data_IF_572574535008
#
_entry.id   IF_572574535008
#
_cell.length_a   1.000
_cell.length_b   1.000
_cell.length_c   1.000
_cell.angle_alpha   90.00
_cell.angle_beta   90.00
_cell.angle_gamma   90.00
#
_symmetry.space_group_name_H-M   'P 1'
#
loop_
_entity.id
_entity.type
_entity.pdbx_description
1 polymer ?
#
# COMPACT_ATOMS: atom_id res chain seq x y z
N UNK A 1 17.92 5.09 0.26
CA UNK A 1 17.83 3.85 -0.76
C UNK A 1 17.08 4.15 -2.22
N UNK A 2 17.52 3.85 -3.09
CA UNK A 2 17.48 4.70 -4.40
C UNK A 2 15.88 3.61 -4.96
N UNK A 3 14.77 4.18 -5.11
CA UNK A 3 14.00 3.69 -6.18
C UNK A 3 13.37 4.45 -7.21
N UNK A 4 13.44 4.12 -8.27
CA UNK A 4 13.08 5.06 -9.47
C UNK A 4 14.03 6.39 -9.45
N UNK A 5 15.25 5.94 -8.90
CA UNK A 5 15.87 7.52 -9.00
C UNK A 5 16.15 8.00 -8.13
N UNK A 6 15.14 7.54 -6.90
CA UNK A 6 14.62 9.13 -5.81
C UNK A 6 15.27 8.07 -4.61
N UNK A 7 16.45 8.69 -3.71
CA UNK A 7 16.18 8.15 -2.28
C UNK A 7 15.38 8.20 -1.19
N UNK A 8 14.70 7.29 -0.95
CA UNK A 8 13.60 6.45 0.14
C UNK A 8 14.44 6.74 1.50
N UNK A 9 13.96 7.21 2.31
CA UNK A 9 14.50 7.36 3.55
C UNK A 9 13.47 6.73 4.56
N UNK A 10 13.38 5.07 4.74
CA UNK A 10 12.91 4.38 5.67
C UNK A 10 13.05 4.43 7.18
N UNK A 11 13.89 5.37 7.42
CA UNK A 11 13.98 5.56 9.07
C UNK A 11 13.25 6.75 9.20
N UNK A 12 12.66 7.50 8.18
CA UNK A 12 11.83 8.87 8.79
C UNK A 12 10.60 8.22 8.27
N UNK A 13 9.28 7.00 8.16
CA UNK A 13 8.41 7.05 7.68
C UNK A 13 7.68 7.80 9.05
N UNK A 14 6.37 8.44 8.41
CA UNK A 14 5.41 8.83 9.44
C UNK A 14 4.79 8.14 9.93
N UNK A 15 4.37 8.03 11.09
CA UNK A 15 3.66 7.22 12.31
C UNK A 15 2.36 6.57 12.07
N UNK A 16 2.22 5.60 11.79
CA UNK A 16 1.07 4.67 11.69
C UNK A 16 -0.19 5.50 12.56
N UNK A 17 -1.04 5.25 11.71
CA UNK A 17 -2.39 5.25 11.96
C UNK A 17 -3.26 4.19 12.79
N UNK A 18 -2.36 3.65 13.09
CA UNK A 18 -2.64 2.20 14.17
C UNK A 18 -2.09 2.61 15.24
N UNK A 19 -2.01 2.41 16.44
CA UNK A 19 -1.65 2.16 17.61
C UNK A 19 -0.59 0.70 17.19
N UNK A 20 0.06 0.92 17.59
CA UNK A 20 0.77 -0.31 17.25
C UNK A 20 2.78 -0.67 18.16
N UNK A 21 2.90 -2.25 18.17
CA UNK A 21 4.46 -2.07 19.42
C UNK A 21 5.62 -1.94 18.26
N UNK A 22 6.70 -1.35 18.91
CA UNK A 22 7.87 -1.47 18.68
C UNK A 22 8.30 -2.56 17.91
N UNK A 23 7.81 -3.94 18.31
CA UNK A 23 8.29 -5.15 17.25
C UNK A 23 7.32 -5.07 16.17
N UNK A 24 6.44 -4.48 15.82
CA UNK A 24 5.74 -4.86 14.20
C UNK A 24 6.26 -3.40 13.82
N UNK A 25 6.76 -2.66 14.16
CA UNK A 25 7.48 -0.91 12.90
C UNK A 25 8.46 -1.88 12.45
N UNK A 26 9.55 -2.27 13.36
CA UNK A 26 10.57 -2.90 12.65
C UNK A 26 10.35 -4.18 12.02
N UNK A 27 9.38 -4.99 12.06
CA UNK A 27 9.26 -6.02 11.67
C UNK A 27 8.68 -5.34 9.94
N UNK A 28 7.95 -4.36 9.92
CA UNK A 28 7.86 -3.97 8.70
C UNK A 28 9.08 -3.28 8.28
N UNK A 29 9.99 -3.02 8.90
CA UNK A 29 10.69 -2.37 8.19
C UNK A 29 12.18 -3.68 7.84
N UNK A 30 11.94 -4.53 8.70
CA UNK A 30 12.89 -5.58 7.83
C UNK A 30 12.05 -6.08 6.71
N UNK A 31 11.07 -6.23 6.45
CA UNK A 31 10.28 -6.50 4.91
C UNK A 31 10.17 -6.11 4.39
N UNK A 32 10.09 -4.36 4.40
CA UNK A 32 9.49 -3.74 3.50
C UNK A 32 11.35 -2.75 2.61
N UNK A 33 12.07 -2.96 3.27
CA UNK A 33 13.38 -2.52 3.34
C UNK A 33 14.10 -3.60 1.65
N UNK A 34 13.78 -5.08 2.04
CA UNK A 34 14.59 -5.79 0.91
C UNK A 34 13.28 -5.84 -0.23
N UNK A 35 12.00 -5.71 -0.08
CA UNK A 35 11.62 -5.22 -0.42
C UNK A 35 12.16 -4.60 -2.30
N UNK A 36 12.05 -3.12 -1.25
CA UNK A 36 12.52 -2.24 -2.31
C UNK A 36 14.06 -2.21 -2.86
N UNK A 37 14.80 -2.45 -2.09
CA UNK A 37 16.18 -2.80 -2.81
C UNK A 37 16.46 -3.38 -3.39
N UNK A 38 15.65 -4.43 -3.25
CA UNK A 38 16.18 -5.44 -5.03
C UNK A 38 14.75 -6.15 -5.34
N UNK A 39 13.73 -4.70 -5.39
CA UNK A 39 12.86 -4.98 -6.63
C UNK A 39 11.70 -5.93 -6.47
N UNK A 40 11.72 -6.73 -4.95
CA UNK A 40 10.83 -7.79 -5.19
C UNK A 40 9.43 -7.75 -5.57
N UNK A 41 8.56 -6.38 -5.75
CA UNK A 41 7.40 -6.44 -5.93
C UNK A 41 7.82 -5.12 -6.70
N UNK A 42 7.14 -4.68 -7.90
CA UNK A 42 7.08 -3.79 -9.30
C UNK A 42 5.86 -2.92 -9.07
N UNK A 43 5.46 -2.54 -7.80
CA UNK A 43 4.17 -1.30 -7.46
C UNK A 43 5.01 -0.29 -7.17
N UNK A 44 4.59 0.36 -8.69
CA UNK A 44 5.68 2.14 -8.62
C UNK A 44 4.68 2.76 -7.40
N UNK A 45 3.56 3.09 -7.46
CA UNK A 45 2.92 3.65 -7.08
C UNK A 45 2.77 3.20 -5.38
N UNK A 46 2.62 2.23 -5.14
CA UNK A 46 2.59 2.02 -3.87
C UNK A 46 3.88 2.03 -2.80
N UNK A 47 4.80 1.76 -3.55
CA UNK A 47 6.09 1.95 -3.59
C UNK A 47 6.98 3.05 -3.75
N UNK A 48 6.72 4.29 -4.15
CA UNK A 48 7.04 5.43 -4.82
C UNK A 48 7.41 6.99 -3.49
N UNK A 49 6.79 6.70 -2.53
CA UNK A 49 7.23 7.13 -1.33
C UNK A 49 7.04 7.20 -0.14
N UNK A 50 7.58 7.93 0.51
CA UNK A 50 7.18 7.82 1.97
C UNK A 50 6.31 7.65 2.53
N UNK A 51 5.16 8.38 1.79
CA UNK A 51 3.97 8.16 2.69
C UNK A 51 3.20 7.42 1.78
N UNK A 52 3.46 6.54 0.35
CA UNK A 52 2.70 5.90 0.14
C UNK A 52 3.07 4.78 0.98
N UNK A 53 4.57 4.42 0.99
CA UNK A 53 5.02 3.19 1.87
C UNK A 53 4.25 3.66 3.38
N UNK A 54 4.06 4.78 3.88
CA UNK A 54 3.13 4.60 5.13
C UNK A 54 1.92 4.11 5.09
N UNK A 55 1.16 4.24 4.49
CA UNK A 55 0.10 3.93 3.86
C UNK A 55 0.02 2.42 3.55
N UNK A 56 0.93 1.82 3.17
CA UNK A 56 0.73 0.14 2.79
C UNK A 56 1.68 0.16 3.97
N UNK A 57 2.08 0.64 4.96
CA UNK A 57 2.27 -0.43 6.45
C UNK A 57 1.14 -0.19 7.44
N UNK A 58 0.25 0.75 6.65
CA UNK A 58 -1.40 0.45 7.85
C UNK A 58 -2.27 -0.32 7.48
N UNK A 59 -2.38 -0.20 6.24
CA UNK A 59 -3.13 -1.64 5.60
C UNK A 59 -2.64 -2.78 5.79
N UNK A 60 -1.50 -2.87 5.72
CA UNK A 60 -0.76 -4.24 5.92
C UNK A 60 -0.53 -4.85 7.61
N UNK A 61 -0.62 -3.64 8.40
CA UNK A 61 -1.07 -3.61 9.80
C UNK A 61 -2.37 -4.31 10.04
N UNK A 62 -3.47 -3.53 9.21
CA UNK A 62 -4.58 -3.95 9.27
C UNK A 62 -5.00 -5.44 9.02
N UNK A 63 -3.68 -6.21 7.96
CA UNK A 63 -4.41 -7.32 7.26
C UNK A 63 -3.28 -8.87 8.73
N UNK A 64 -2.35 -8.11 8.73
CA UNK A 64 -1.27 -9.08 9.33
C UNK A 64 -2.18 -9.26 11.33
N UNK A 65 -2.56 -7.99 12.00
CA UNK A 65 -2.95 -8.21 13.30
C UNK A 65 -4.23 -8.53 13.34
N UNK A 66 -5.30 -8.53 12.51
CA UNK A 66 -6.53 -8.13 12.65
C UNK A 66 -7.66 -7.02 12.92
N UNK A 67 -8.09 -6.01 11.96
CA UNK A 67 -8.73 -5.10 12.26
C UNK A 67 -9.57 -5.01 13.83
N UNK A 68 -9.85 -5.76 14.01
CA UNK A 68 -10.63 -5.71 15.00
C UNK A 68 -9.86 -5.35 16.81
N UNK A 69 -8.93 -5.54 16.64
CA UNK A 69 -7.78 -5.37 17.43
C UNK A 69 -6.78 -4.18 17.51
N UNK A 70 -7.16 -3.46 16.25
CA UNK A 70 -6.49 -2.27 16.45
C UNK A 70 -7.21 -0.79 16.56
N UNK A 71 -6.65 0.19 17.29
CA UNK A 71 -6.98 1.18 17.75
C UNK A 71 -6.77 2.48 16.41
N UNK A 72 -7.37 3.19 16.35
CA UNK A 72 -6.95 4.59 15.45
C UNK A 72 -6.06 5.08 16.38
N UNK A 73 -4.68 5.62 16.34
CA UNK A 73 -4.47 7.01 16.83
C UNK A 73 -5.18 8.56 16.34
N UNK A 74 -5.96 8.81 17.08
CA UNK A 74 -6.82 9.81 16.68
C UNK A 74 -6.09 11.23 16.51
N UNK A 75 -4.37 11.13 17.25
CA UNK A 75 -4.18 12.46 16.65
C UNK A 75 -3.22 12.46 15.20
N UNK A 76 -2.67 11.25 15.35
CA UNK A 76 -2.42 10.99 13.52
C UNK A 76 -3.21 11.16 12.56
N UNK A 77 -4.47 10.54 12.35
CA UNK A 77 -5.67 10.23 12.34
C UNK A 77 -5.99 11.73 11.27
N UNK A 78 -5.47 12.97 12.50
CA UNK A 78 -5.85 14.51 11.83
C UNK A 78 -4.76 15.07 11.50
N UNK A 79 -3.56 14.48 11.28
CA UNK A 79 -2.41 14.98 10.37
C UNK A 79 -2.53 14.33 8.88
N UNK A 80 -2.93 13.45 8.63
CA UNK A 80 -3.13 12.47 7.76
C UNK A 80 -4.32 12.40 7.05
N UNK A 81 -5.34 13.13 6.82
CA UNK A 81 -7.11 12.87 6.21
C UNK A 81 -6.64 12.38 4.71
N UNK A 82 -6.07 12.35 3.90
CA UNK A 82 -6.12 11.87 3.03
C UNK A 82 -5.56 10.24 3.01
N UNK A 83 -4.89 9.89 3.99
CA UNK A 83 -3.73 8.40 4.57
C UNK A 83 -5.15 7.78 4.75
N UNK A 84 -5.87 8.34 6.16
CA UNK A 84 -6.99 8.01 6.51
C UNK A 84 -8.19 7.48 5.75
N UNK A 85 -8.75 8.57 4.82
CA UNK A 85 -9.78 7.51 4.32
C UNK A 85 -9.04 6.93 3.19
N UNK A 86 -8.46 6.70 2.47
CA UNK A 86 -7.78 5.27 1.63
C UNK A 86 -8.04 4.73 2.85
N UNK A 87 -7.32 4.70 3.60
CA UNK A 87 -7.24 3.16 4.74
C UNK A 87 -8.78 2.55 5.14
N UNK A 88 -9.62 4.01 5.54
CA UNK A 88 -11.14 3.55 5.83
C UNK A 88 -11.94 2.83 4.53
N UNK A 89 -11.69 3.37 3.28
CA UNK A 89 -12.04 2.80 2.45
C UNK A 89 -11.81 1.68 1.91
N UNK A 90 -10.34 1.34 1.79
CA UNK A 90 -9.96 0.08 1.82
C UNK A 90 -10.19 -1.15 2.60
N UNK A 91 -10.00 -0.88 3.96
CA UNK A 91 -9.97 -1.71 4.77
C UNK A 91 -11.52 -2.17 6.01
N UNK A 92 -12.58 -1.13 4.84
CA UNK A 92 -14.10 -1.34 5.22
C UNK A 92 -14.61 -2.53 3.31
N UNK A 93 -13.87 -2.84 2.88
CA UNK A 93 -14.12 -3.24 1.72
C UNK A 93 -14.51 -4.80 1.94
N UNK A 94 -15.40 -5.30 1.37
CA UNK A 94 -15.45 -7.01 2.13
C UNK A 94 -14.40 -7.60 1.10
N UNK A 95 -13.67 -7.76 0.16
CA UNK A 95 -12.47 -8.09 -0.20
C UNK A 95 -11.25 -8.05 0.63
N UNK A 96 -11.28 -6.82 0.85
CA UNK A 96 -10.17 -6.49 1.70
C UNK A 96 -10.21 -7.11 3.33
N UNK A 97 -11.18 -7.47 3.30
CA UNK A 97 -11.80 -8.33 5.00
C UNK A 97 -11.24 -9.74 4.79
N UNK A 98 -11.64 -10.07 3.18
CA UNK A 98 -11.44 -11.58 2.74
C UNK A 98 -9.61 -11.91 2.61
N UNK A 99 -8.93 -10.79 2.45
CA UNK A 99 -7.51 -10.91 2.39
C UNK A 99 -7.06 -11.12 3.19
N UNK A 100 -7.39 -10.07 4.69
CA UNK A 100 -7.07 -9.96 6.14
C UNK A 100 -7.30 -11.17 6.70
N UNK A 101 -8.63 -12.17 5.99
CA UNK A 101 -8.66 -13.57 6.95
C UNK A 101 -7.57 -14.31 6.52
N UNK A 102 -7.37 -14.30 5.32
CA UNK A 102 -6.16 -15.31 4.46
C UNK A 102 -4.90 -14.87 4.33
N UNK A 103 -4.17 -13.66 4.78
CA UNK A 103 -2.85 -13.92 5.18
C UNK A 103 -2.76 -12.99 7.30
N UNK A 104 -3.76 -13.80 7.94
CA UNK A 104 -3.69 -13.25 9.15
C UNK A 104 -2.24 -14.08 9.95
N UNK A 105 -1.67 -13.20 10.64
CA UNK A 105 -0.48 -13.97 11.27
C UNK A 105 1.12 -13.83 10.36
N UNK A 106 0.50 -13.65 8.82
CA UNK A 106 1.35 -14.26 7.78
C UNK A 106 1.79 -12.78 7.60
N UNK A 107 3.31 -11.99 7.80
CA UNK A 107 3.59 -10.52 7.62
C UNK A 107 4.30 -10.42 6.26
N UNK A 108 4.26 -11.41 5.73
CA UNK A 108 5.14 -11.39 4.13
C UNK A 108 3.80 -11.22 3.37
N UNK A 109 3.02 -12.31 3.44
CA UNK A 109 1.81 -12.80 2.54
C UNK A 109 0.86 -11.17 3.01
N UNK A 110 0.78 -10.64 3.89
CA UNK A 110 -0.11 -9.57 4.14
C UNK A 110 0.81 -8.50 3.49
N UNK A 111 2.57 -8.35 3.39
CA UNK A 111 2.44 -7.40 2.93
C UNK A 111 2.72 -7.07 1.16
N UNK A 112 2.20 -8.38 0.99
CA UNK A 112 2.05 -8.25 -0.55
C UNK A 112 0.74 -7.73 -0.83
N UNK A 113 0.03 -8.62 -0.32
CA UNK A 113 -1.40 -8.04 -0.44
C UNK A 113 -1.85 -6.64 0.01
N UNK A 114 -1.25 -6.13 0.83
CA UNK A 114 -1.09 -4.67 1.25
C UNK A 114 -0.73 -3.57 -0.16
N UNK A 115 0.70 -4.05 -0.42
CA UNK A 115 1.17 -3.75 -1.66
C UNK A 115 0.41 -3.58 -2.88
N UNK A 116 -0.04 -4.58 -3.11
CA UNK A 116 -0.76 -4.91 -4.69
C UNK A 116 -1.93 -4.12 -4.59
N UNK A 117 -2.40 -4.24 -3.15
CA UNK A 117 -3.90 -3.58 -2.97
C UNK A 117 -4.13 -1.70 -2.94
N UNK A 118 -3.01 -2.12 -2.53
CA UNK A 118 -2.72 -0.37 -2.38
C UNK A 118 -2.40 0.23 -3.96
N UNK A 119 -1.27 -0.50 -5.08
CA UNK A 119 -1.18 -0.34 -6.07
C UNK A 119 -2.50 -0.05 -7.00
N UNK A 120 -3.44 -0.54 -7.32
CA UNK A 120 -4.62 -0.60 -7.81
C UNK A 120 -5.45 0.91 -7.23
N UNK A 121 -5.69 0.84 -5.88
CA UNK A 121 -6.08 2.28 -5.83
C UNK A 121 -5.98 3.22 -6.14
N UNK A 122 -4.07 3.15 -5.99
CA UNK A 122 -3.81 4.82 -6.00
C UNK A 122 -3.77 4.99 -7.82
N UNK A 123 -3.45 4.07 -8.68
CA UNK A 123 -3.52 4.18 -9.87
C UNK A 123 -5.14 4.50 -10.34
N UNK A 124 -6.18 4.19 -9.55
CA UNK A 124 -7.30 4.92 -10.04
C UNK A 124 -7.68 6.02 -9.49
N UNK A 125 -7.32 6.19 -8.16
CA UNK A 125 -7.34 8.08 -8.22
C UNK A 125 -6.40 9.10 -8.69
N UNK A 126 -5.51 8.39 -9.61
CA UNK A 126 -4.40 8.77 -10.32
C UNK A 126 -5.06 9.41 -11.75
N UNK A 127 -5.72 8.33 -12.24
CA UNK A 127 -6.27 8.30 -13.33
C UNK A 127 -7.72 9.73 -13.22
N UNK A 128 -8.67 8.98 -12.22
CA UNK A 128 -9.81 10.26 -12.30
C UNK A 128 -9.54 11.73 -11.43
N UNK A 129 -8.59 11.46 -11.03
CA UNK A 129 -8.11 13.18 -10.68
C UNK A 129 -7.33 13.63 -11.59
N UNK A 130 -6.55 13.18 -12.65
CA UNK A 130 -5.63 13.47 -13.57
C UNK A 130 -5.91 14.90 -14.30
N UNK A 131 -7.47 14.96 -14.38
CA UNK A 131 -7.96 16.64 -14.66
C UNK A 131 -8.04 17.39 -13.87
N UNK A 132 -8.36 17.18 -12.58
CA UNK A 132 -8.26 17.89 -11.28
C UNK A 132 -7.07 18.67 -10.62
N UNK A 133 -6.49 19.86 -11.10
CA UNK A 133 -5.20 20.09 -11.05
C UNK A 133 -5.25 20.06 -9.06
N UNK A 134 -6.25 20.28 -8.65
CA UNK A 134 -5.86 20.88 -6.75
C UNK A 134 -5.78 19.53 -6.40
N UNK A 135 -7.41 18.47 -6.45
CA UNK A 135 -7.21 16.88 -6.07
C UNK A 135 -5.95 16.48 -6.22
N UNK A 136 -5.37 16.73 -7.53
CA UNK A 136 -4.06 15.61 -8.09
C UNK A 136 -2.62 16.18 -7.34
N UNK A 137 -2.78 17.87 -7.42
CA UNK A 137 -1.57 17.93 -6.76
C UNK A 137 -1.65 17.95 -5.25
N UNK A 138 -2.80 17.59 -4.47
CA UNK A 138 -2.79 16.94 -3.46
C UNK A 138 -2.37 15.47 -2.88
N UNK A 139 -3.23 14.69 -3.82
CA UNK A 139 -3.03 13.29 -4.14
C UNK A 139 -1.47 13.01 -4.78
N UNK A 140 -0.75 13.82 -5.76
CA UNK A 140 0.64 13.99 -5.81
C UNK A 140 1.87 13.89 -4.93
N UNK A 141 1.19 14.47 -3.95
CA UNK A 141 2.25 14.40 -2.67
C UNK A 141 2.23 13.18 -2.10
N UNK A 142 1.33 12.12 -2.14
CA UNK A 142 0.90 10.90 -1.72
C UNK A 142 2.14 10.04 -2.20
N UNK A 143 1.85 10.30 -4.15
CA UNK A 143 2.40 9.29 -4.89
C UNK A 143 3.61 9.75 -5.81
N UNK A 144 3.93 11.21 -5.54
CA UNK A 144 4.74 11.63 -6.31
C UNK A 144 6.44 10.73 -5.95
N UNK A 145 6.55 10.43 -7.58
CA UNK A 145 7.71 9.47 -7.62
C UNK A 145 9.35 9.79 -7.50
N UNK A 146 8.98 11.73 -7.47
CA UNK A 146 10.27 12.55 -6.74
C UNK A 146 10.09 12.84 -5.69
N UNK A 147 10.77 12.73 -4.66
CA UNK A 147 11.07 13.26 -3.23
C UNK A 147 11.78 14.79 -3.61
N UNK A 148 12.15 15.38 -5.15
CA UNK A 148 13.24 16.39 -5.12
C UNK A 148 12.76 17.74 -4.70
N UNK A 149 11.74 18.08 -4.26
CA UNK A 149 11.66 19.39 -3.78
C UNK A 149 11.45 19.56 -2.00
N UNK A 150 11.74 18.30 -1.58
CA UNK A 150 11.71 18.82 0.14
C UNK A 150 13.50 18.97 0.76
N UNK A 151 13.67 19.55 0.32
CA UNK A 151 14.80 20.52 0.80
C UNK A 151 13.88 21.17 2.38
N UNK A 152 13.67 21.06 3.43
CA UNK A 152 12.91 21.39 4.62
C UNK A 152 11.85 21.23 4.15
N UNK A 153 10.98 19.89 4.73
CA UNK A 153 9.50 20.23 5.22
C UNK A 153 9.69 21.46 5.90
N UNK A 154 8.40 22.06 6.44
CA UNK A 154 8.40 22.98 7.35
C UNK A 154 7.59 21.95 8.23
N UNK A 155 8.16 21.86 9.85
CA UNK A 155 7.87 21.70 10.80
C UNK A 155 6.04 21.38 10.95
N UNK A 156 5.20 22.24 9.98
CA UNK A 156 4.18 22.91 10.26
C UNK A 156 3.47 22.79 8.57
N UNK A 157 1.75 22.21 8.42
CA UNK A 157 1.51 22.29 7.76
C UNK A 157 1.14 24.13 7.06
N UNK A 158 0.90 24.73 6.01
CA UNK A 158 0.49 25.47 5.74
C UNK A 158 -0.97 25.43 5.87
N UNK A 159 -2.02 26.58 6.12
CA UNK A 159 -3.42 26.48 6.04
C UNK A 159 -3.39 26.41 4.63
N UNK A 160 -3.09 26.52 3.59
CA UNK A 160 -3.69 26.44 2.06
C UNK A 160 -3.37 24.85 2.11
N UNK A 161 -2.14 24.07 2.37
CA UNK A 161 -2.08 22.59 2.65
C UNK A 161 -3.05 21.76 3.16
N UNK A 162 -3.74 22.28 4.30
CA UNK A 162 -4.98 21.89 5.26
C UNK A 162 -6.59 21.92 4.36
N UNK A 163 -6.24 23.02 3.46
CA UNK A 163 -7.52 23.26 2.85
C UNK A 163 -7.13 21.99 1.49
N UNK A 164 -6.43 22.16 0.72
CA UNK A 164 -6.12 21.29 -0.32
C UNK A 164 -6.25 19.54 0.03
N UNK A 165 -5.96 19.00 1.32
CA UNK A 165 -6.49 18.11 1.75
C UNK A 165 -7.73 18.13 2.12
N UNK A 166 -8.51 19.03 2.92
CA UNK A 166 -9.85 18.60 2.72
C UNK A 166 -10.52 18.84 1.64
N UNK A 167 -10.31 19.39 1.01
CA UNK A 167 -10.75 19.52 -0.68
C UNK A 167 -10.85 18.22 -1.39
N UNK A 168 -9.43 17.30 -1.09
CA UNK A 168 -9.15 15.93 -1.60
C UNK A 168 -9.78 14.96 -1.42
N UNK A 169 -9.87 14.82 0.11
CA UNK A 169 -10.42 13.95 1.15
C UNK A 169 -12.31 14.18 0.85
N UNK A 170 -13.05 15.37 0.37
CA UNK A 170 -14.54 15.44 0.01
C UNK A 170 -14.16 14.76 -1.32
N UNK A 171 -13.28 15.55 -2.47
CA UNK A 171 -13.77 14.66 -3.11
C UNK A 171 -13.35 13.34 -3.61
N UNK A 172 -12.66 12.50 -3.05
CA UNK A 172 -12.40 11.42 -2.97
C UNK A 172 -13.22 10.40 -2.32
N UNK A 173 -14.44 10.94 -1.46
CA UNK A 173 -15.54 10.63 -1.06
C UNK A 173 -16.78 10.31 -1.95
N UNK A 174 -16.71 11.84 -2.52
CA UNK A 174 -18.05 11.43 -3.33
C UNK A 174 -17.42 10.72 -4.83
N UNK A 175 -16.76 11.01 -5.10
CA UNK A 175 -15.63 9.84 -6.15
C UNK A 175 -16.01 8.67 -6.37
N UNK A 176 -15.91 8.55 -5.37
CA UNK A 176 -15.74 6.89 -4.31
C UNK A 176 -17.58 6.36 -4.60
N UNK A 177 -18.32 7.27 -3.31
CA UNK A 177 -19.81 7.21 -3.35
C UNK A 177 -20.41 7.27 -4.54
N UNK A 178 -20.30 8.36 -5.76
CA UNK A 178 -20.74 8.20 -7.20
C UNK A 178 -20.52 7.12 -8.13
N UNK A 179 -19.43 6.31 -7.74
CA UNK A 179 -18.96 5.28 -8.51
C UNK A 179 -18.31 3.77 -7.82
N UNK A 180 -19.71 3.77 -6.74
CA UNK A 180 -19.19 2.69 -5.72
C UNK A 180 -19.08 1.12 -6.78
N UNK A 181 -19.75 0.84 -7.52
CA UNK A 181 -19.87 -0.43 -8.23
C UNK A 181 -18.30 -0.17 -8.48
N UNK A 182 -17.69 0.46 -9.65
CA UNK A 182 -16.54 0.66 -10.03
C UNK A 182 -15.33 0.47 -9.26
N UNK A 183 -15.60 1.12 -8.18
CA UNK A 183 -14.26 1.00 -6.69
C UNK A 183 -14.79 -0.50 -6.34
N UNK A 184 -15.69 -0.72 -6.17
CA UNK A 184 -15.89 -2.10 -5.74
C UNK A 184 -15.27 -3.20 -6.77
N UNK A 185 -15.37 -3.22 -7.90
CA UNK A 185 -15.01 -4.05 -9.30
C UNK A 185 -13.13 -3.71 -9.37
N UNK A 186 -12.99 -2.67 -9.07
CA UNK A 186 -11.59 -2.57 -8.73
C UNK A 186 -10.97 -3.35 -7.46
N UNK A 187 -11.23 -3.19 -6.43
CA UNK A 187 -11.15 -3.90 -5.49
C UNK A 187 -11.29 -5.79 -5.45
N UNK A 188 -12.54 -5.81 -5.84
CA UNK A 188 -12.59 -7.37 -6.45
C UNK A 188 -11.96 -8.27 -7.53
N UNK A 189 -10.95 -7.07 -8.26
CA UNK A 189 -9.86 -7.15 -9.13
C UNK A 189 -8.47 -7.44 -8.45
N UNK A 190 -8.51 -6.44 -7.81
CA UNK A 190 -7.38 -7.04 -7.23
C UNK A 190 -7.22 -7.97 -6.11
N UNK A 191 -8.07 -8.45 -5.36
CA UNK A 191 -8.31 -9.77 -4.59
C UNK A 191 -8.32 -10.80 -5.55
N UNK A 192 -8.80 -10.93 -7.09
CA UNK A 192 -8.54 -12.35 -7.58
C UNK A 192 -7.53 -12.05 -8.34
N UNK A 193 -6.60 -11.07 -8.58
CA UNK A 193 -5.29 -11.13 -8.77
C UNK A 193 -4.42 -11.56 -7.39
N UNK A 194 -4.44 -11.28 -6.47
CA UNK A 194 -3.78 -11.62 -5.45
C UNK A 194 -4.39 -13.46 -5.31
N UNK A 195 -5.62 -13.97 -5.25
CA UNK A 195 -5.72 -15.05 -5.19
C UNK A 195 -4.79 -15.90 -6.50
N UNK A 196 -5.35 -15.77 -7.42
CA UNK A 196 -4.13 -16.01 -8.72
C UNK A 196 -3.10 -16.55 -8.35
N UNK A 197 -2.18 -15.24 -7.98
CA UNK A 197 -0.96 -15.49 -7.34
C UNK A 197 -0.76 -16.42 -6.02
N UNK A 198 -1.46 -16.42 -5.20
CA UNK A 198 -1.48 -17.26 -4.03
C UNK A 198 -1.58 -18.61 -4.80
N UNK A 199 -2.46 -18.59 -5.45
CA UNK A 199 -2.73 -20.17 -6.13
C UNK A 199 -1.36 -20.71 -7.12
N UNK A 200 -1.03 -19.55 -7.68
CA UNK A 200 0.86 -20.20 -8.27
C UNK A 200 1.72 -20.64 -7.90
N UNK A 201 1.24 -20.08 -6.80
CA UNK A 201 2.20 -20.15 -5.51
C UNK A 201 2.50 -21.76 -5.51
N UNK A 202 1.06 -22.40 -5.14
CA UNK A 202 1.25 -23.30 -4.56
C UNK A 202 0.50 -24.84 -5.65
N UNK A 203 0.42 -24.21 -6.74
CA UNK A 203 0.74 -25.18 -7.74
C UNK A 203 2.05 -24.99 -8.72
N UNK A 204 2.64 -25.89 -8.83
CA UNK A 204 3.70 -26.23 -9.46
C UNK A 204 3.57 -26.60 -11.29
N UNK A 205 2.17 -26.58 -11.26
CA UNK A 205 1.99 -26.70 -13.00
C UNK A 205 0.63 -25.96 -13.74
N UNK A 206 0.96 -25.36 -14.66
CA UNK A 206 0.30 -25.15 -15.70
C UNK A 206 -0.82 -24.30 -15.92
N UNK A 207 -0.82 -23.44 -17.32
CA UNK A 207 -1.81 -22.67 -17.78
C UNK A 207 -2.02 -21.18 -18.05
N UNK A 208 -1.26 -20.82 -18.79
CA UNK A 208 -2.00 -19.09 -19.27
C UNK A 208 -2.98 -19.27 -19.27
N UNK A 209 -3.45 -18.13 -18.94
CA UNK A 209 -4.42 -17.76 -19.32
C UNK A 209 -4.65 -16.26 -18.61
N UNK A 210 -4.27 -15.18 -18.39
CA UNK A 210 -4.77 -13.96 -17.96
C UNK A 210 -3.44 -13.26 -18.21
N UNK A 211 -3.26 -12.01 -18.72
CA UNK A 211 -2.46 -11.07 -19.12
C UNK A 211 -0.88 -10.91 -19.31
N UNK A 212 -0.59 -10.75 -20.38
CA UNK A 212 0.76 -10.07 -20.87
C UNK A 212 1.32 -8.98 -20.20
N UNK A 213 0.33 -7.89 -19.31
CA UNK A 213 0.58 -7.38 -18.56
C UNK A 213 1.92 -7.01 -17.42
N UNK A 214 1.24 -8.89 -16.31
CA UNK A 214 1.61 -9.22 -15.30
C UNK A 214 2.80 -9.96 -15.24
N UNK A 215 3.12 -10.07 -16.68
CA UNK A 215 4.78 -10.90 -16.81
C UNK A 215 5.86 -10.34 -16.46
N UNK A 216 6.17 -9.00 -15.92
CA UNK A 216 7.19 -8.46 -15.18
C UNK A 216 6.56 -8.30 -13.59
N UNK A 217 5.59 -8.53 -13.03
CA UNK A 217 4.85 -8.54 -11.53
C UNK A 217 4.99 -10.27 -11.16
N UNK A 218 4.94 -11.25 -12.16
CA UNK A 218 4.44 -12.15 -11.99
C UNK A 218 5.50 -12.89 -11.37
N UNK A 219 7.02 -12.82 -12.21
CA UNK A 219 7.99 -13.12 -12.19
C UNK A 219 8.84 -12.99 -10.88
N UNK A 220 9.05 -12.00 -10.51
CA UNK A 220 9.88 -10.96 -9.21
C UNK A 220 8.66 -11.47 -7.98
N UNK A 221 7.68 -11.37 -8.20
CA UNK A 221 6.60 -12.41 -7.01
C UNK A 221 6.88 -13.63 -6.66
N UNK A 222 7.27 -14.21 -7.77
CA UNK A 222 6.99 -15.87 -7.86
C UNK A 222 8.42 -16.17 -7.26
N UNK A 223 9.70 -15.04 -7.42
CA UNK A 223 10.63 -15.15 -7.38
C UNK A 223 10.94 -14.92 -5.94
N UNK A 224 10.22 -14.05 -5.32
CA UNK A 224 10.10 -13.60 -3.91
C UNK A 224 9.39 -14.85 -2.71
N UNK A 225 8.31 -15.00 -3.66
CA UNK A 225 7.78 -16.42 -3.05
C UNK A 225 8.75 -17.56 -2.87
N UNK A 226 9.30 -17.84 -4.02
CA UNK A 226 10.48 -19.13 -3.84
C UNK A 226 11.51 -18.97 -3.36
N UNK A 227 11.68 -17.83 -3.03
CA UNK A 227 13.37 -17.17 -2.25
C UNK A 227 13.07 -17.93 -0.94
N UNK A 228 11.89 -17.21 -0.70
CA UNK A 228 11.76 -17.22 1.01
C UNK A 228 11.00 -18.31 1.75
N UNK A 229 10.29 -19.09 0.63
CA UNK A 229 9.69 -20.48 1.08
C UNK A 229 10.64 -21.44 0.51
N UNK A 230 11.35 -21.11 0.09
CA UNK A 230 12.45 -22.36 -0.61
C UNK A 230 13.57 -22.63 0.08
N UNK A 231 14.33 -21.28 0.61
CA UNK A 231 16.03 -21.15 1.03
C UNK A 231 14.75 -21.26 3.11
N UNK A 232 14.94 -22.46 3.86
CA UNK A 232 15.28 -22.69 4.85
C UNK A 232 16.37 -21.32 5.71
N UNK A 233 15.73 -20.10 5.58
CA UNK A 233 16.50 -19.29 6.06
C UNK A 233 16.32 -19.50 7.99
N UNK A 234 17.67 -19.99 8.56
CA UNK A 234 17.82 -20.11 9.51
C UNK A 234 17.31 -19.12 10.74
N UNK A 235 17.52 -17.73 10.00
CA UNK A 235 17.24 -16.40 11.50
C UNK A 235 16.26 -16.00 11.10
N UNK A 236 14.88 -16.69 10.15
CA UNK A 236 13.75 -16.53 10.64
C UNK A 236 13.02 -17.51 11.44
N UNK A 237 12.86 -17.72 12.44
CA UNK A 237 11.73 -19.08 13.74
C UNK A 237 11.00 -18.14 14.12
N UNK A 238 10.11 -18.23 12.31
CA UNK A 238 8.72 -18.70 12.79
C UNK A 238 8.16 -19.80 13.95
#
# INVERSE_FOLDING_TARGET
MIVNGIEIDLANLEKPLLLVSEEDELLFLQLIQPTIEQELIQCQLALSTRKSISLVKDIWLAMYRDREKLYINSGHAMLYPIRLILFELVTQAEYFQRLAKKSRGDECLSLIYAVILLQFVLQWLKDRFSGNKEVYGALKRLYRVSDDELSKEPSCETREQKIAQAIAVKAIRFEVRENNQEFASLLYQSYNLIVFLHGKANEGDVKESILPSLRHLAEPLNLFYQERYTTNNPSFTG
#
